data_IF_175351211441
#
_entry.id   IF_175351211441
#
_cell.length_a   1.000
_cell.length_b   1.000
_cell.length_c   1.000
_cell.angle_alpha   90.00
_cell.angle_beta   90.00
_cell.angle_gamma   90.00
#
_symmetry.space_group_name_H-M   'P 1'
#
loop_
_entity.id
_entity.type
_entity.pdbx_description
1 polymer ?
#
# COMPACT_ATOMS: atom_id res chain seq x y z
N UNK A 1 -39.70 -7.25 -60.32
CA UNK A 1 -39.30 -6.62 -59.19
C UNK A 1 -39.37 -7.07 -57.77
N UNK A 2 -39.70 -7.91 -57.30
CA UNK A 2 -40.11 -9.11 -56.24
C UNK A 2 -39.64 -9.84 -56.10
N UNK A 3 -37.77 -9.95 -56.63
CA UNK A 3 -36.85 -11.20 -56.78
C UNK A 3 -35.80 -10.34 -56.35
N UNK A 4 -35.63 -8.93 -56.38
CA UNK A 4 -34.94 -8.40 -56.33
C UNK A 4 -34.59 -7.86 -54.67
N UNK A 5 -35.83 -7.79 -54.16
CA UNK A 5 -35.89 -7.37 -52.76
C UNK A 5 -35.50 -8.46 -51.59
N UNK A 6 -35.89 -9.42 -52.01
CA UNK A 6 -35.15 -10.45 -51.03
C UNK A 6 -33.45 -10.84 -51.43
N UNK A 7 -32.69 -10.51 -52.26
CA UNK A 7 -31.70 -10.27 -52.34
C UNK A 7 -31.05 -9.35 -51.59
N UNK A 8 -31.37 -7.94 -51.41
CA UNK A 8 -31.22 -7.14 -50.36
C UNK A 8 -31.50 -7.40 -48.84
N UNK A 9 -32.59 -7.97 -48.73
CA UNK A 9 -32.69 -8.59 -47.48
C UNK A 9 -31.74 -9.74 -46.68
N UNK A 10 -31.39 -10.43 -48.04
CA UNK A 10 -30.29 -11.55 -47.19
C UNK A 10 -28.66 -10.62 -46.98
N UNK A 11 -28.27 -9.97 -47.99
CA UNK A 11 -27.35 -9.24 -47.75
C UNK A 11 -27.09 -8.01 -46.51
N UNK A 12 -28.37 -8.02 -45.68
CA UNK A 12 -28.23 -7.51 -44.20
C UNK A 12 -27.76 -8.69 -43.30
N UNK A 13 -27.43 -9.43 -43.86
CA UNK A 13 -26.92 -10.60 -42.52
C UNK A 13 -25.92 -10.27 -41.48
N UNK A 14 -26.88 -9.78 -40.98
CA UNK A 14 -26.19 -9.45 -39.11
C UNK A 14 -24.54 -9.59 -39.09
N UNK A 15 -24.23 -8.14 -39.98
CA UNK A 15 -22.85 -7.91 -39.08
C UNK A 15 -23.14 -7.29 -37.40
N UNK A 16 -23.11 -8.56 -36.64
CA UNK A 16 -22.99 -8.29 -35.55
C UNK A 16 -21.34 -7.17 -35.08
N UNK A 17 -21.12 -6.22 -35.12
CA UNK A 17 -19.86 -5.88 -35.28
C UNK A 17 -19.89 -6.20 -33.90
N UNK A 18 -18.68 -6.60 -33.27
CA UNK A 18 -18.55 -6.34 -31.99
C UNK A 18 -18.29 -5.24 -31.08
N UNK A 19 -18.70 -5.31 -30.13
CA UNK A 19 -18.97 -4.08 -29.00
C UNK A 19 -18.01 -3.88 -28.31
N UNK A 20 -17.59 -2.98 -28.02
CA UNK A 20 -15.71 -2.63 -27.38
C UNK A 20 -15.90 -1.32 -26.14
N UNK A 21 -16.16 -2.12 -24.96
CA UNK A 21 -16.14 -0.99 -23.76
C UNK A 21 -14.56 -0.75 -23.84
N UNK A 22 -14.45 0.58 -23.07
CA UNK A 22 -13.17 1.08 -22.70
C UNK A 22 -13.66 2.25 -20.87
N UNK A 23 -12.89 1.30 -20.53
CA UNK A 23 -12.68 1.93 -19.14
C UNK A 23 -11.08 3.06 -18.85
N UNK A 24 -11.36 4.80 -19.07
CA UNK A 24 -10.51 4.81 -19.30
C UNK A 24 -9.60 5.20 -18.05
N UNK A 25 -8.25 5.37 -17.70
CA UNK A 25 -6.91 5.93 -17.17
C UNK A 25 -6.58 6.72 -17.53
N UNK A 26 -6.73 7.56 -16.27
CA UNK A 26 -6.13 8.96 -16.45
C UNK A 26 -5.55 9.08 -15.29
N UNK A 27 -3.85 9.91 -15.52
CA UNK A 27 -2.80 9.98 -14.43
C UNK A 27 -1.81 11.37 -15.30
N UNK A 28 -1.83 12.29 -14.36
CA UNK A 28 -1.30 13.44 -14.50
C UNK A 28 0.43 12.39 -14.22
N UNK A 29 1.23 12.79 -15.84
CA UNK A 29 2.17 12.78 -15.81
C UNK A 29 3.30 14.10 -15.92
N UNK A 30 4.02 13.84 -14.63
CA UNK A 30 5.15 15.56 -14.54
C UNK A 30 6.49 14.84 -14.38
N UNK A 31 7.39 13.46 -14.51
CA UNK A 31 8.39 12.84 -13.98
C UNK A 31 8.37 12.36 -15.54
N UNK A 32 7.42 11.95 -16.63
CA UNK A 32 7.84 10.64 -17.54
C UNK A 32 7.99 9.77 -17.40
N UNK A 33 8.01 8.97 -15.52
CA UNK A 33 8.56 7.62 -15.78
C UNK A 33 7.03 7.48 -15.55
N UNK A 34 7.28 5.54 -15.71
CA UNK A 34 5.78 4.72 -15.84
C UNK A 34 5.45 4.98 -14.13
N UNK A 35 4.48 4.75 -13.91
CA UNK A 35 3.09 4.91 -12.98
C UNK A 35 2.99 3.39 -12.65
N UNK A 36 3.02 2.68 -12.19
CA UNK A 36 2.43 1.38 -11.40
C UNK A 36 0.91 1.59 -11.27
N UNK A 37 0.26 0.44 -11.88
CA UNK A 37 -1.06 0.61 -11.47
C UNK A 37 -1.46 -1.06 -11.58
N UNK A 38 -2.44 -1.09 -10.33
CA UNK A 38 -2.80 -2.39 -9.82
C UNK A 38 -4.57 -1.92 -9.58
N UNK A 39 -5.42 -2.81 -10.30
CA UNK A 39 -6.99 -3.21 -10.03
C UNK A 39 -7.54 -3.96 -10.47
N UNK A 40 -8.60 -4.33 -8.72
CA UNK A 40 -8.77 -6.16 -8.89
C UNK A 40 -9.70 -6.21 -10.23
N UNK A 41 -10.13 -7.46 -10.70
CA UNK A 41 -10.82 -7.98 -11.61
C UNK A 41 -12.14 -7.88 -11.19
N UNK A 42 -12.52 -7.89 -9.99
CA UNK A 42 -13.91 -7.52 -9.92
C UNK A 42 -14.41 -6.09 -10.03
N UNK A 43 -13.44 -4.84 -9.22
CA UNK A 43 -13.39 -3.56 -9.73
C UNK A 43 -13.85 -3.33 -11.66
N UNK A 44 -12.80 -4.03 -12.16
CA UNK A 44 -12.84 -4.27 -13.92
C UNK A 44 -14.28 -4.55 -14.32
N UNK A 45 -14.65 -5.60 -13.97
CA UNK A 45 -16.00 -6.15 -13.87
C UNK A 45 -17.46 -5.13 -13.39
N UNK A 46 -17.17 -4.41 -12.71
CA UNK A 46 -18.15 -3.09 -12.07
C UNK A 46 -18.40 -2.40 -13.21
N UNK A 47 -16.85 -1.85 -13.72
CA UNK A 47 -16.81 -0.71 -14.63
C UNK A 47 -17.23 -1.19 -16.27
N UNK A 48 -16.68 -2.53 -16.77
CA UNK A 48 -17.13 -2.39 -17.48
C UNK A 48 -19.33 -3.06 -17.80
N UNK A 49 -19.51 -3.70 -16.64
CA UNK A 49 -20.91 -3.95 -16.42
C UNK A 49 -21.20 -5.36 -16.56
N UNK A 50 -21.97 -5.63 -15.31
CA UNK A 50 -21.62 -7.08 -15.93
C UNK A 50 -23.00 -8.11 -16.59
N UNK A 51 -23.57 -6.93 -17.07
CA UNK A 51 -24.37 -6.98 -18.06
C UNK A 51 -23.94 -7.64 -19.82
N UNK A 52 -22.38 -7.17 -19.72
CA UNK A 52 -22.11 -7.41 -20.99
C UNK A 52 -21.57 -8.40 -20.98
N UNK A 53 -21.17 -9.51 -22.20
CA UNK A 53 -21.26 -10.58 -22.70
C UNK A 53 -19.14 -10.56 -22.94
N UNK A 54 -18.65 -10.07 -22.13
CA UNK A 54 -17.08 -9.48 -22.07
C UNK A 54 -16.30 -11.05 -22.81
N UNK A 55 -15.61 -11.06 -23.42
CA UNK A 55 -14.35 -11.93 -24.18
C UNK A 55 -13.40 -11.26 -23.04
N UNK A 56 -13.15 -12.20 -21.73
CA UNK A 56 -11.98 -11.79 -21.36
C UNK A 56 -10.36 -11.76 -22.10
N UNK A 57 -10.27 -12.83 -22.49
CA UNK A 57 -9.56 -12.59 -23.93
C UNK A 57 -8.55 -12.11 -24.57
N UNK A 58 -9.80 -10.86 -24.44
CA UNK A 58 -9.66 -9.43 -25.55
C UNK A 58 -9.35 -8.46 -24.40
N UNK A 59 -9.43 -8.61 -23.62
CA UNK A 59 -9.17 -7.26 -22.46
C UNK A 59 -7.10 -6.82 -22.97
N UNK A 60 -7.11 -5.33 -22.91
CA UNK A 60 -6.20 -4.78 -23.21
C UNK A 60 -5.36 -3.81 -22.72
N UNK A 61 -4.69 -2.89 -22.16
CA UNK A 61 -4.33 -1.77 -21.98
C UNK A 61 -3.68 -1.02 -23.49
N UNK A 62 -4.12 0.20 -23.43
CA UNK A 62 -3.94 0.94 -24.68
C UNK A 62 -3.41 2.49 -24.38
N UNK A 63 -2.52 3.17 -24.56
CA UNK A 63 -2.09 4.07 -24.31
C UNK A 63 -1.06 4.66 -25.83
N UNK A 64 -2.16 6.16 -26.34
CA UNK A 64 -1.49 6.34 -27.66
C UNK A 64 -1.91 5.15 -28.70
N UNK A 65 -2.89 4.67 -28.72
CA UNK A 65 -3.08 3.72 -29.76
C UNK A 65 -2.14 2.86 -29.92
N UNK A 66 -1.42 2.31 -28.67
CA UNK A 66 -0.27 1.39 -28.66
C UNK A 66 -1.08 0.40 -27.69
N UNK A 67 -0.46 -1.02 -27.94
CA UNK A 67 -1.46 -1.86 -26.63
C UNK A 67 0.05 -1.91 -25.43
N UNK A 68 0.12 -1.55 -24.84
CA UNK A 68 0.86 -1.84 -23.56
C UNK A 68 1.29 -3.27 -22.78
N UNK A 69 1.66 -3.63 -22.32
CA UNK A 69 1.89 -4.79 -21.89
C UNK A 69 1.07 -4.70 -20.54
N UNK A 70 0.85 -5.93 -19.90
CA UNK A 70 -0.15 -5.99 -18.90
C UNK A 70 -0.05 -7.78 -18.08
N UNK A 71 -0.13 -7.83 -17.50
CA UNK A 71 -0.46 -8.83 -15.95
C UNK A 71 -1.32 -9.35 -15.53
N UNK A 72 -1.99 -10.06 -15.59
CA UNK A 72 -3.34 -10.72 -14.58
C UNK A 72 -2.70 -11.74 -13.28
N UNK A 73 -2.49 -11.26 -12.28
CA UNK A 73 -2.10 -12.18 -10.96
C UNK A 73 -3.25 -12.88 -10.68
N UNK A 74 -3.34 -14.54 -10.79
CA UNK A 74 -4.01 -15.03 -9.70
C UNK A 74 -3.99 -15.19 -8.42
N UNK A 75 -4.67 -14.08 -7.29
CA UNK A 75 -4.03 -13.81 -6.30
C UNK A 75 -5.04 -14.23 -5.15
N UNK A 76 -5.82 -15.11 -5.47
CA UNK A 76 -6.82 -15.55 -5.21
C UNK A 76 -6.34 -17.46 -5.42
N UNK A 77 -5.35 -17.73 -6.59
CA UNK A 77 -4.74 -19.06 -5.95
C UNK A 77 -5.94 -20.09 -6.77
N UNK A 78 -6.75 -19.62 -7.08
CA UNK A 78 -7.66 -20.70 -7.40
C UNK A 78 -7.45 -21.69 -8.61
N UNK A 79 -5.98 -20.98 -9.80
CA UNK A 79 -5.96 -21.72 -11.23
C UNK A 79 -6.81 -20.99 -12.22
N UNK A 80 -7.45 -20.42 -11.97
CA UNK A 80 -8.74 -19.02 -13.42
C UNK A 80 -8.54 -18.14 -13.31
N UNK A 81 -9.01 -17.18 -13.89
CA UNK A 81 -9.61 -15.88 -13.94
C UNK A 81 -10.32 -15.69 -13.21
N UNK A 82 -10.53 -15.09 -12.33
CA UNK A 82 -11.40 -14.80 -10.61
C UNK A 82 -11.30 -12.91 -10.60
N UNK A 83 -12.60 -12.87 -10.53
CA UNK A 83 -13.16 -11.06 -9.25
C UNK A 83 -11.97 -11.21 -8.73
N UNK A 84 -11.04 -12.04 -8.02
CA UNK A 84 -9.96 -12.47 -6.32
C UNK A 84 -8.95 -12.18 -7.10
N UNK A 85 -8.50 -11.72 -8.43
CA UNK A 85 -7.45 -11.30 -9.70
C UNK A 85 -7.02 -10.30 -9.37
N UNK A 86 -5.56 -9.67 -9.64
CA UNK A 86 -5.42 -8.46 -9.89
C UNK A 86 -4.51 -7.92 -10.96
N UNK A 87 -4.78 -7.26 -12.11
CA UNK A 87 -4.57 -7.00 -13.06
C UNK A 87 -3.37 -5.84 -12.71
N UNK A 88 -2.08 -5.45 -13.14
CA UNK A 88 -1.00 -5.34 -13.00
C UNK A 88 -0.55 -4.07 -14.59
N UNK A 89 -0.54 -2.88 -14.36
CA UNK A 89 0.13 -2.73 -15.77
C UNK A 89 1.19 -1.39 -15.06
N UNK A 90 1.93 -0.94 -16.18
CA UNK A 90 2.80 0.52 -16.05
C UNK A 90 1.93 1.53 -17.12
N UNK A 91 2.00 3.09 -17.13
CA UNK A 91 1.68 3.61 -17.61
C UNK A 91 2.40 5.28 -17.36
N UNK A 92 2.55 6.00 -18.81
CA UNK A 92 3.15 7.08 -18.75
C UNK A 92 2.51 8.32 -18.76
N UNK A 93 1.38 8.06 -19.06
CA UNK A 93 0.32 9.19 -19.15
C UNK A 93 -1.26 8.56 -19.20
N UNK A 94 -1.63 9.37 -19.73
CA UNK A 94 -3.67 8.50 -19.86
C UNK A 94 -3.42 7.50 -20.79
N UNK A 95 -4.44 6.48 -20.59
CA UNK A 95 -4.59 4.88 -20.95
C UNK A 95 -5.58 4.58 -20.69
N UNK A 96 -6.20 3.60 -21.93
CA UNK A 96 -7.59 3.00 -21.65
C UNK A 96 -7.23 1.47 -21.63
N UNK A 97 -8.26 0.76 -20.31
CA UNK A 97 -8.49 -0.68 -20.42
C UNK A 97 -9.94 -1.07 -21.67
N UNK A 98 -9.53 -2.11 -22.66
CA UNK A 98 -10.18 -1.92 -23.68
C UNK A 98 -10.86 -3.47 -23.19
N UNK A 99 -12.40 -3.80 -23.67
CA UNK A 99 -12.51 -5.44 -23.90
C UNK A 99 -13.26 -5.46 -24.73
N UNK A 100 -13.72 -6.43 -24.98
CA UNK A 100 -14.70 -6.96 -26.30
C UNK A 100 -15.48 -7.88 -26.30
N UNK A 101 -16.58 -7.81 -26.69
CA UNK A 101 -17.67 -9.49 -26.61
C UNK A 101 -17.24 -10.10 -28.05
N UNK A 102 -15.74 -9.71 -28.62
CA UNK A 102 -15.26 -10.77 -29.76
C UNK A 102 -14.49 -11.88 -29.10
N UNK A 103 -15.33 -13.08 -29.40
CA UNK A 103 -14.79 -14.02 -28.99
C UNK A 103 -14.15 -15.02 -29.51
N UNK A 104 -13.68 -14.19 -30.81
CA UNK A 104 -12.40 -14.73 -32.03
C UNK A 104 -10.78 -14.09 -32.16
N UNK A 105 -11.49 -12.89 -30.49
CA UNK A 105 -9.55 -12.67 -30.28
C UNK A 105 -9.23 -14.04 -29.33
N UNK A 106 -7.57 -13.59 -28.92
CA UNK A 106 -6.93 -14.54 -28.19
C UNK A 106 -6.26 -13.91 -27.61
N UNK A 107 -5.95 -14.03 -26.09
CA UNK A 107 -5.29 -13.25 -25.20
C UNK A 107 -3.87 -12.88 -25.62
N UNK A 108 -3.31 -11.61 -25.84
CA UNK A 108 -1.87 -11.50 -25.84
C UNK A 108 -0.36 -12.14 -25.14
N UNK A 109 0.46 -11.99 -25.75
CA UNK A 109 1.64 -12.54 -25.37
C UNK A 109 2.79 -11.89 -24.64
N UNK A 110 2.83 -11.60 -23.91
CA UNK A 110 4.03 -10.67 -23.14
C UNK A 110 5.19 -11.60 -22.61
N UNK A 111 6.51 -10.97 -23.22
CA UNK A 111 7.87 -11.10 -22.09
C UNK A 111 7.80 -11.17 -21.20
N UNK A 112 7.94 -11.81 -20.27
CA UNK A 112 8.37 -11.92 -18.73
C UNK A 112 9.43 -10.92 -18.39
N UNK A 113 9.21 -9.90 -17.29
CA UNK A 113 10.35 -9.20 -16.88
C UNK A 113 11.27 -9.86 -15.70
N UNK A 114 12.05 -9.97 -15.48
CA UNK A 114 13.08 -10.47 -14.10
C UNK A 114 12.48 -12.17 -14.10
N UNK A 115 12.65 -12.70 -12.75
CA UNK A 115 13.17 -14.41 -12.90
C UNK A 115 12.86 -14.46 -11.35
N UNK A 116 12.08 -15.29 -10.99
CA UNK A 116 11.98 -16.37 -9.65
C UNK A 116 12.74 -17.08 -9.68
N UNK A 117 13.34 -17.71 -8.41
CA UNK A 117 13.94 -19.12 -7.98
C UNK A 117 13.48 -19.32 -6.55
N UNK A 118 12.58 -20.54 -6.49
CA UNK A 118 12.67 -21.12 -5.21
C UNK A 118 13.86 -21.60 -4.35
N UNK A 119 14.41 -21.59 -3.79
CA UNK A 119 15.77 -21.76 -2.93
C UNK A 119 15.33 -21.83 -1.26
N UNK A 120 15.64 -23.37 -0.68
CA UNK A 120 15.30 -23.38 0.57
C UNK A 120 14.32 -23.36 1.45
N UNK A 121 13.16 -23.25 0.80
CA UNK A 121 11.74 -22.71 1.28
C UNK A 121 11.96 -21.07 1.37
N UNK A 122 12.06 -19.88 0.41
CA UNK A 122 12.40 -19.05 0.33
C UNK A 122 12.48 -18.62 -1.39
N UNK A 123 12.12 -17.60 -1.90
CA UNK A 123 12.20 -16.92 -3.23
C UNK A 123 12.90 -16.06 -3.57
N UNK A 124 13.83 -15.88 -4.24
CA UNK A 124 14.48 -15.14 -4.87
C UNK A 124 14.40 -14.38 -5.88
N UNK A 125 13.97 -13.57 -6.13
CA UNK A 125 13.13 -12.40 -6.95
C UNK A 125 14.28 -11.16 -7.62
N UNK A 126 14.48 -10.85 -8.65
CA UNK A 126 15.10 -10.36 -9.62
C UNK A 126 13.95 -10.04 -10.71
N UNK A 127 14.25 -8.37 -10.38
CA UNK A 127 13.10 -7.61 -11.64
C UNK A 127 13.61 -6.23 -11.60
N UNK A 128 13.68 -5.74 -12.71
CA UNK A 128 14.25 -4.48 -13.30
C UNK A 128 15.77 -4.34 -12.46
N UNK A 129 15.72 -3.50 -11.41
CA UNK A 129 16.72 -2.71 -10.45
C UNK A 129 17.14 -3.53 -9.35
N UNK A 130 15.99 -4.32 -9.16
CA UNK A 130 15.23 -4.80 -7.90
C UNK A 130 15.92 -6.21 -7.67
N UNK A 131 16.51 -6.21 -6.46
CA UNK A 131 16.92 -7.84 -5.96
C UNK A 131 16.37 -8.04 -4.76
N UNK A 132 15.17 -9.31 -4.21
CA UNK A 132 14.62 -9.74 -3.18
C UNK A 132 14.22 -11.23 -2.89
N UNK A 133 14.55 -10.91 -2.05
CA UNK A 133 13.50 -12.17 -1.09
C UNK A 133 12.22 -11.95 -0.49
N UNK A 134 11.59 -13.00 -0.50
CA UNK A 134 10.28 -13.30 -0.31
C UNK A 134 9.99 -14.79 0.81
N UNK A 135 10.03 -14.22 2.18
CA UNK A 135 10.61 -15.48 2.90
C UNK A 135 9.06 -16.58 3.23
N UNK A 136 8.89 -17.62 3.61
CA UNK A 136 8.07 -18.65 3.85
C UNK A 136 6.89 -17.90 4.66
N UNK A 137 6.78 -16.90 4.78
CA UNK A 137 5.04 -15.55 4.93
C UNK A 137 4.86 -15.35 4.00
N UNK A 138 5.55 -15.03 3.11
CA UNK A 138 5.35 -14.56 1.65
C UNK A 138 5.80 -12.87 2.33
N UNK A 139 6.15 -12.25 3.30
CA UNK A 139 6.50 -10.91 3.42
C UNK A 139 8.40 -10.93 2.81
N UNK A 140 8.26 -9.73 1.98
CA UNK A 140 9.58 -9.16 1.06
C UNK A 140 10.34 -8.58 1.72
N UNK A 141 11.44 -8.69 1.26
CA UNK A 141 12.82 -8.10 1.67
C UNK A 141 13.25 -7.51 0.14
N UNK A 142 13.57 -6.43 0.06
CA UNK A 142 14.64 -5.87 -0.87
C UNK A 142 16.30 -6.17 -0.47
N UNK A 143 16.81 -6.99 -1.12
CA UNK A 143 18.27 -6.91 -0.71
C UNK A 143 19.23 -6.17 -1.41
N UNK A 144 18.69 -5.61 -2.64
CA UNK A 144 19.54 -4.52 -3.61
C UNK A 144 18.71 -3.69 -4.29
N UNK A 145 19.12 -2.56 -5.04
CA UNK A 145 18.49 -1.97 -5.77
C UNK A 145 19.96 -1.38 -6.60
N UNK A 146 19.89 -1.65 -8.36
CA UNK A 146 20.92 -1.24 -8.85
C UNK A 146 22.13 -1.52 -8.39
N UNK A 147 23.16 -0.76 -7.87
CA UNK A 147 24.50 -1.06 -7.59
C UNK A 147 24.48 -0.86 -6.09
N UNK A 148 23.77 -1.01 -5.51
CA UNK A 148 23.29 -0.97 -3.90
C UNK A 148 23.22 -2.25 -3.35
N UNK A 149 23.65 -3.08 -2.53
CA UNK A 149 23.64 -3.80 -1.93
C UNK A 149 23.25 -3.94 -0.67
N UNK A 150 22.22 -4.56 0.17
CA UNK A 150 22.30 -5.16 1.40
C UNK A 150 20.97 -4.59 1.67
N UNK A 151 20.32 -4.60 3.04
CA UNK A 151 19.06 -4.57 3.47
C UNK A 151 18.30 -3.26 2.69
N UNK A 152 17.71 -2.95 1.95
CA UNK A 152 17.07 -1.85 1.35
C UNK A 152 15.73 -1.63 2.11
N UNK A 153 15.14 -2.49 2.00
CA UNK A 153 13.65 -2.53 3.18
C UNK A 153 13.12 -3.97 3.39
N UNK A 154 13.05 -4.23 4.90
CA UNK A 154 12.31 -5.37 4.82
C UNK A 154 10.89 -5.54 5.67
N UNK A 155 10.46 -7.16 5.24
CA UNK A 155 9.01 -7.01 6.07
C UNK A 155 7.99 -6.34 5.73
N UNK A 156 8.05 -6.26 4.21
CA UNK A 156 6.81 -5.32 3.56
C UNK A 156 5.36 -6.01 3.58
N UNK A 157 4.92 -5.09 4.52
CA UNK A 157 2.99 -5.74 4.89
C UNK A 157 3.05 -6.41 6.17
N UNK A 158 4.42 -6.69 6.54
CA UNK A 158 4.12 -7.24 7.66
C UNK A 158 3.35 -5.96 9.08
N UNK A 159 2.29 -7.18 10.10
CA UNK A 159 0.98 -6.60 10.48
C UNK A 159 2.48 -6.42 12.37
N UNK A 160 1.43 -5.28 13.31
CA UNK A 160 1.58 -5.56 14.30
C UNK A 160 0.30 -5.49 14.79
N UNK A 161 -0.13 -6.31 15.54
CA UNK A 161 -2.02 -6.91 16.16
C UNK A 161 -1.65 -6.85 18.04
N UNK A 162 -2.42 -5.92 17.99
CA UNK A 162 -2.36 -6.19 19.55
C UNK A 162 -3.72 -5.99 20.15
N UNK A 163 -4.71 -6.32 21.15
CA UNK A 163 -5.95 -6.85 21.33
C UNK A 163 -5.81 -7.67 22.28
N UNK A 164 -7.36 -8.11 22.82
CA UNK A 164 -7.51 -8.91 24.16
C UNK A 164 -8.32 -10.34 23.60
N UNK A 165 -7.86 -11.62 23.20
CA UNK A 165 -7.94 -12.65 23.14
C UNK A 165 -8.89 -13.15 23.98
N UNK A 166 -9.86 -14.05 23.72
CA UNK A 166 -10.96 -14.64 24.35
C UNK A 166 -12.02 -13.71 24.69
N UNK A 167 -11.78 -12.78 24.64
CA UNK A 167 -12.97 -12.01 24.90
C UNK A 167 -14.22 -12.26 24.70
N UNK A 168 -14.81 -11.69 25.73
CA UNK A 168 -16.07 -12.46 25.74
C UNK A 168 -17.50 -10.64 25.84
N UNK A 169 -16.62 -9.38 25.85
CA UNK A 169 -17.36 -8.43 26.07
C UNK A 169 -19.13 -7.90 25.34
N UNK A 170 -18.87 -8.85 24.20
CA UNK A 170 -20.08 -8.46 23.59
C UNK A 170 -21.22 -9.22 23.93
N UNK A 171 -20.74 -10.55 25.01
CA UNK A 171 -21.66 -11.22 26.05
C UNK A 171 -21.98 -10.18 27.44
N UNK A 172 -21.02 -10.04 28.16
CA UNK A 172 -21.13 -9.63 29.24
C UNK A 172 -20.08 -8.65 29.98
N UNK A 173 -19.46 -7.68 28.21
CA UNK A 173 -18.35 -6.58 28.80
C UNK A 173 -17.36 -6.81 29.55
N UNK A 174 -16.90 -8.20 29.05
CA UNK A 174 -15.68 -8.60 30.19
C UNK A 174 -14.44 -9.02 28.49
N UNK A 175 -13.42 -8.00 29.02
CA UNK A 175 -12.02 -8.16 27.78
C UNK A 175 -11.21 -9.54 28.27
N UNK A 176 -10.71 -9.95 27.21
CA UNK A 176 -9.80 -11.62 27.40
C UNK A 176 -8.60 -10.96 28.05
N UNK A 177 -7.72 -11.85 27.58
CA UNK A 177 -6.16 -11.80 27.99
C UNK A 177 -5.58 -10.69 26.73
N UNK A 178 -4.93 -9.58 27.10
CA UNK A 178 -4.28 -8.61 26.43
C UNK A 178 -2.91 -9.45 25.72
N UNK A 179 -2.53 -9.28 24.33
CA UNK A 179 -1.72 -9.97 23.52
C UNK A 179 -1.47 -9.13 22.93
N UNK A 180 0.00 -9.56 22.05
CA UNK A 180 0.60 -8.42 20.88
C UNK A 180 1.27 -9.64 20.16
N UNK A 181 0.92 -9.39 18.75
CA UNK A 181 1.86 -10.38 17.91
C UNK A 181 1.95 -9.48 16.51
N UNK A 182 3.31 -10.34 15.40
CA UNK A 182 3.58 -9.63 14.30
C UNK A 182 3.01 -10.95 13.68
N UNK A 183 2.79 -10.47 12.29
CA UNK A 183 2.13 -11.56 11.18
C UNK A 183 3.81 -12.46 10.84
N UNK A 184 4.90 -12.53 11.81
CA UNK A 184 5.54 -13.65 11.55
C UNK A 184 5.28 -14.90 12.46
N UNK A 185 4.30 -14.36 13.75
CA UNK A 185 3.81 -15.22 14.41
C UNK A 185 2.62 -16.38 13.63
N UNK A 186 2.14 -15.93 12.57
CA UNK A 186 0.55 -15.79 12.03
C UNK A 186 1.03 -17.28 11.53
N UNK A 187 -0.10 -18.11 11.47
CA UNK A 187 0.33 -19.28 10.50
C UNK A 187 -0.17 -19.15 9.25
N UNK A 188 0.90 -19.74 8.64
CA UNK A 188 0.28 -19.74 7.02
C UNK A 188 -0.29 -20.31 6.03
N UNK A 189 -1.90 -19.75 5.68
CA UNK A 189 -2.38 -20.38 4.79
C UNK A 189 -2.29 -21.12 3.90
N UNK A 190 -1.42 -20.12 2.77
CA UNK A 190 -1.28 -20.06 1.58
C UNK A 190 0.13 -18.96 1.71
N UNK A 191 1.16 -19.19 0.66
CA UNK A 191 2.20 -18.07 0.54
C UNK A 191 2.80 -18.78 -0.80
N UNK A 192 2.46 -17.85 -1.82
CA UNK A 192 3.64 -18.02 -2.93
C UNK A 192 4.16 -16.71 -3.71
N UNK A 193 5.08 -16.92 -4.54
CA UNK A 193 5.39 -16.23 -5.89
C UNK A 193 4.89 -16.48 -6.91
N UNK A 194 4.12 -15.49 -7.69
CA UNK A 194 3.06 -15.88 -8.93
C UNK A 194 4.89 -15.91 -10.07
N UNK A 195 4.49 -16.46 -11.34
CA UNK A 195 5.41 -16.62 -12.34
C UNK A 195 5.59 -15.08 -12.55
N UNK A 196 7.23 -15.04 -13.38
CA UNK A 196 7.36 -13.41 -14.01
C UNK A 196 6.57 -13.00 -14.64
N UNK A 197 5.90 -11.96 -14.61
CA UNK A 197 4.80 -11.17 -15.78
C UNK A 197 5.73 -10.09 -16.50
N UNK A 198 5.03 -9.95 -17.13
CA UNK A 198 5.58 -8.78 -18.12
C UNK A 198 5.71 -7.27 -17.60
N UNK A 199 5.30 -7.14 -16.49
CA UNK A 199 5.34 -5.48 -15.57
C UNK A 199 6.16 -6.03 -14.46
N UNK A 200 5.46 -6.97 -13.97
CA UNK A 200 6.04 -7.27 -12.53
C UNK A 200 6.11 -8.82 -11.79
N UNK A 201 6.76 -8.81 -10.57
CA UNK A 201 6.78 -10.26 -9.80
C UNK A 201 5.60 -10.25 -8.71
N UNK A 202 4.65 -10.67 -8.48
CA UNK A 202 3.72 -10.64 -7.13
C UNK A 202 3.85 -11.74 -6.10
N UNK A 203 4.15 -11.11 -5.27
CA UNK A 203 4.10 -12.27 -4.19
C UNK A 203 2.96 -12.34 -3.01
N UNK A 204 1.96 -13.32 -2.72
CA UNK A 204 0.90 -13.59 -2.30
C UNK A 204 0.77 -13.86 -0.85
N UNK A 205 0.05 -14.01 -0.06
CA UNK A 205 0.20 -14.57 1.68
C UNK A 205 -0.97 -14.63 2.19
N UNK A 206 -1.34 -15.50 2.60
CA UNK A 206 -2.67 -15.50 3.62
C UNK A 206 -2.35 -16.05 4.69
N UNK A 207 -2.41 -14.91 5.83
CA UNK A 207 -2.10 -15.79 7.37
C UNK A 207 -2.94 -15.56 8.43
N UNK A 208 -3.30 -16.55 9.03
CA UNK A 208 -4.33 -16.99 10.19
C UNK A 208 -3.46 -16.23 11.52
N UNK A 209 -4.28 -15.02 12.48
CA UNK A 209 -3.99 -14.85 12.71
C UNK A 209 -4.11 -15.04 14.95
N UNK A 210 -2.90 -16.29 14.75
CA UNK A 210 -3.14 -17.18 16.04
C UNK A 210 -2.24 -15.88 16.85
N UNK A 211 -2.66 -15.43 18.39
CA UNK A 211 -4.25 -16.33 19.07
C UNK A 211 -5.74 -15.36 18.56
N UNK A 212 -5.59 -14.26 18.17
CA UNK A 212 -7.16 -13.54 16.97
C UNK A 212 -7.89 -14.37 16.75
N UNK A 213 -8.38 -15.38 16.84
CA UNK A 213 -9.72 -16.32 16.84
C UNK A 213 -10.15 -15.10 15.23
N UNK A 214 -10.55 -16.01 14.09
CA UNK A 214 -11.24 -15.97 13.45
C UNK A 214 -10.58 -14.25 12.63
N UNK A 215 -9.41 -13.89 12.56
CA UNK A 215 -8.43 -13.26 12.03
C UNK A 215 -7.81 -13.20 10.91
N UNK A 216 -7.97 -12.95 9.84
CA UNK A 216 -7.25 -13.40 8.22
C UNK A 216 -6.40 -12.28 7.73
N UNK A 217 -5.03 -12.49 7.54
CA UNK A 217 -4.57 -11.27 6.85
C UNK A 217 -4.10 -11.78 5.25
N UNK A 218 -4.53 -11.23 4.41
CA UNK A 218 -4.06 -11.51 3.11
C UNK A 218 -3.22 -10.17 2.95
N UNK A 219 -2.03 -10.76 2.13
CA UNK A 219 -1.09 -9.41 1.85
C UNK A 219 -0.38 -9.98 0.55
N UNK A 220 -0.66 -9.10 -0.45
CA UNK A 220 -0.08 -8.75 -1.79
C UNK A 220 1.02 -8.08 -2.20
N UNK A 221 1.77 -7.96 -2.65
CA UNK A 221 2.92 -7.73 -3.22
C UNK A 221 3.26 -7.62 -4.21
N UNK A 222 3.42 -6.57 -5.20
CA UNK A 222 3.77 -6.64 -6.99
C UNK A 222 4.98 -5.69 -6.66
N UNK A 223 6.15 -5.82 -7.37
CA UNK A 223 7.04 -5.35 -7.28
C UNK A 223 7.38 -5.09 -8.82
N UNK A 224 7.52 -4.34 -9.36
CA UNK A 224 7.62 -3.70 -10.54
C UNK A 224 9.05 -3.44 -11.35
N UNK A 225 8.71 -3.45 -12.23
CA UNK A 225 10.57 -3.04 -13.10
C UNK A 225 10.82 -1.92 -12.83
N UNK A 226 10.40 -0.59 -12.71
CA UNK A 226 10.08 0.50 -13.22
C UNK A 226 10.74 0.58 -11.40
N UNK A 227 10.99 -0.09 -10.36
CA UNK A 227 11.40 0.30 -8.90
C UNK A 227 10.01 0.61 -7.69
N UNK A 228 8.96 0.43 -8.30
CA UNK A 228 8.04 1.14 -7.61
C UNK A 228 7.37 -0.48 -6.81
N UNK A 229 6.48 -0.85 -5.97
CA UNK A 229 6.38 -1.69 -5.27
C UNK A 229 5.00 -1.74 -4.35
N UNK A 230 3.99 -2.16 -4.66
CA UNK A 230 2.58 -2.16 -4.69
C UNK A 230 2.30 -3.23 -3.37
N UNK A 231 2.12 -2.53 -2.06
CA UNK A 231 1.60 -3.75 -1.16
C UNK A 231 0.13 -3.44 -0.88
N UNK A 232 -0.91 -4.18 -0.94
CA UNK A 232 -1.87 -4.32 -0.44
C UNK A 232 -2.42 -5.45 0.69
N UNK A 233 -2.70 -4.64 1.92
CA UNK A 233 -3.16 -5.60 3.35
C UNK A 233 -4.40 -5.43 3.20
N UNK A 234 -4.84 -6.95 3.71
CA UNK A 234 -6.34 -6.88 3.94
C UNK A 234 -6.72 -7.71 4.73
N UNK A 235 -7.32 -7.05 6.00
CA UNK A 235 -7.90 -8.54 6.93
C UNK A 235 -8.98 -8.21 6.88
N UNK A 236 -9.77 -9.47 7.25
CA UNK A 236 -10.84 -10.22 6.97
C UNK A 236 -11.26 -10.94 8.53
N UNK A 237 -12.27 -10.50 9.19
CA UNK A 237 -12.42 -10.85 10.86
C UNK A 237 -14.24 -11.66 10.40
N UNK A 238 -13.59 -13.22 10.57
CA UNK A 238 -15.00 -13.93 10.80
C UNK A 238 -15.96 -14.12 11.79
N UNK A 239 -15.13 -13.15 12.87
CA UNK A 239 -15.16 -13.26 14.37
C UNK A 239 -15.07 -12.14 15.01
N UNK A 240 -16.16 -11.81 16.32
CA UNK A 240 -15.67 -10.54 16.69
C UNK A 240 -14.52 -10.17 17.80
N UNK A 241 -14.04 -9.31 17.28
CA UNK A 241 -12.53 -9.10 17.67
C UNK A 241 -12.51 -7.90 18.17
N UNK A 242 -11.53 -7.86 19.26
CA UNK A 242 -11.12 -6.39 20.29
C UNK A 242 -9.38 -5.98 20.10
N UNK A 243 -9.11 -4.68 19.45
CA UNK A 243 -7.88 -4.38 19.29
C UNK A 243 -7.27 -3.38 19.74
N UNK A 244 -6.52 -2.98 19.94
CA UNK A 244 -5.54 -1.73 20.21
C UNK A 244 -4.89 -1.22 19.49
N UNK A 245 -4.24 -2.36 18.21
CA UNK A 245 -3.61 -1.94 17.38
C UNK A 245 -3.57 -2.95 16.22
N UNK A 246 -3.81 -2.47 14.99
CA UNK A 246 -3.70 -3.01 13.76
C UNK A 246 -3.25 -1.91 13.06
N UNK A 247 -1.24 -1.99 12.78
CA UNK A 247 -1.10 -1.50 12.10
C UNK A 247 0.20 -2.51 11.03
N UNK A 248 0.50 -1.86 10.10
CA UNK A 248 0.85 -2.31 9.09
C UNK A 248 2.41 -1.85 9.02
N UNK A 249 3.36 -2.29 8.45
CA UNK A 249 4.84 -1.54 9.31
C UNK A 249 5.59 -2.46 7.59
N UNK A 250 6.72 -1.86 7.25
CA UNK A 250 7.78 -1.79 6.53
C UNK A 250 8.89 -1.34 7.69
N UNK A 251 10.22 -2.74 7.46
CA UNK A 251 11.11 -2.58 8.44
C UNK A 251 12.45 -2.39 8.30
N UNK A 252 13.32 -1.71 8.72
CA UNK A 252 14.82 -1.69 8.56
C UNK A 252 15.11 -1.05 6.93
N UNK A 253 13.89 0.34 6.97
CA UNK A 253 13.63 1.12 5.53
C UNK A 253 15.38 1.74 5.31
N UNK A 254 16.09 1.00 4.67
CA UNK A 254 17.42 1.77 4.67
C UNK A 254 18.16 1.66 5.48
N UNK A 255 17.98 1.70 6.68
CA UNK A 255 18.66 2.19 8.02
C UNK A 255 19.64 0.89 8.51
N UNK A 256 19.69 -0.54 7.45
CA UNK A 256 20.57 -1.66 7.60
C UNK A 256 22.04 -1.20 6.67
N UNK A 257 21.32 -0.58 5.83
CA UNK A 257 22.30 -0.82 4.58
C UNK A 257 23.14 0.46 4.84
N UNK A 258 22.89 1.59 5.65
CA UNK A 258 22.97 3.04 5.82
C UNK A 258 23.08 3.47 7.15
N UNK A 259 24.43 3.58 7.43
CA UNK A 259 24.15 4.56 8.67
C UNK A 259 23.69 6.54 8.63
N UNK A 260 23.88 6.69 7.10
CA UNK A 260 23.75 8.04 7.25
C UNK A 260 22.55 8.50 6.77
N UNK A 261 21.35 7.26 6.71
CA UNK A 261 20.25 7.17 6.56
C UNK A 261 19.54 8.64 6.93
N UNK A 262 18.94 9.10 6.70
CA UNK A 262 17.99 10.34 7.43
C UNK A 262 15.98 9.82 6.88
N UNK A 263 15.58 10.01 7.82
CA UNK A 263 14.06 10.09 7.91
C UNK A 263 13.52 11.28 6.77
N UNK A 264 12.29 11.51 6.25
CA UNK A 264 11.84 12.76 5.51
C UNK A 264 10.27 12.66 5.58
N UNK A 265 9.42 13.82 5.90
CA UNK A 265 8.53 13.90 5.78
C UNK A 265 7.58 15.14 5.58
N UNK A 266 6.39 15.77 4.59
CA UNK A 266 6.02 16.76 5.28
C UNK A 266 5.88 16.62 6.55
N UNK A 267 5.32 18.11 6.75
CA UNK A 267 5.11 18.58 8.40
C UNK A 267 3.95 18.14 8.68
N UNK A 268 3.44 17.65 9.51
CA UNK A 268 2.33 16.91 10.27
C UNK A 268 1.29 18.21 10.32
N UNK A 269 -0.18 17.66 9.82
CA UNK A 269 -0.97 18.33 9.83
C UNK A 269 -1.33 18.30 11.22
N UNK A 270 -1.61 17.28 11.96
CA UNK A 270 -1.81 17.00 13.57
C UNK A 270 -0.53 16.36 14.30
N UNK A 271 -0.27 16.65 15.36
CA UNK A 271 1.11 16.01 16.04
C UNK A 271 0.85 16.15 17.82
N UNK A 272 0.29 15.02 18.44
CA UNK A 272 -0.15 15.10 19.74
C UNK A 272 0.72 15.93 20.75
N UNK A 273 2.04 15.81 20.20
CA UNK A 273 2.85 16.38 21.39
C UNK A 273 3.34 17.73 20.80
N UNK A 274 2.74 18.28 19.65
CA UNK A 274 2.95 19.91 19.67
C UNK A 274 1.28 20.17 20.37
N UNK A 275 0.62 20.14 20.26
CA UNK A 275 -0.74 19.81 20.63
C UNK A 275 -0.44 20.12 22.19
N UNK A 276 0.05 18.98 22.76
CA UNK A 276 0.75 19.25 24.78
C UNK A 276 1.62 20.50 24.88
N UNK A 277 2.57 20.57 23.99
CA UNK A 277 3.25 21.62 24.36
C UNK A 277 2.41 23.41 23.70
N UNK A 278 1.41 23.15 23.43
CA UNK A 278 -0.20 24.12 22.99
C UNK A 278 1.21 25.01 21.75
N UNK A 279 1.78 24.17 21.17
CA UNK A 279 2.70 24.87 19.73
C UNK A 279 2.16 24.12 18.52
N UNK A 280 2.72 24.62 17.25
CA UNK A 280 2.47 23.94 16.39
C UNK A 280 3.31 22.97 15.98
N UNK A 281 2.74 21.96 14.70
CA UNK A 281 3.76 20.96 14.33
C UNK A 281 5.03 21.56 14.03
N UNK A 282 4.72 22.60 13.24
CA UNK A 282 5.89 23.50 12.71
C UNK A 282 6.88 24.17 13.72
N UNK A 283 6.87 24.28 14.77
CA UNK A 283 7.22 25.10 16.16
C UNK A 283 7.89 23.63 16.94
N UNK A 284 7.25 22.79 16.81
CA UNK A 284 7.57 21.55 17.63
C UNK A 284 8.92 21.11 17.32
N UNK A 285 8.94 21.09 15.16
CA UNK A 285 9.87 20.48 15.04
C UNK A 285 11.16 21.29 14.53
N UNK A 286 10.94 22.41 14.52
CA UNK A 286 11.97 24.00 14.44
C UNK A 286 12.51 23.75 15.50
N UNK A 287 12.42 23.74 17.02
CA UNK A 287 12.97 23.85 18.53
C UNK A 287 14.03 22.07 18.29
N UNK A 288 13.14 21.40 17.56
CA UNK A 288 13.87 20.21 17.27
C UNK A 288 15.40 19.96 16.12
N UNK A 289 15.90 21.61 15.92
CA UNK A 289 16.57 20.93 14.57
C UNK A 289 16.17 20.66 13.55
N UNK A 290 15.34 19.62 13.23
CA UNK A 290 14.13 18.77 12.27
C UNK A 290 13.76 19.44 11.19
N UNK A 291 13.67 20.81 11.10
CA UNK A 291 13.08 21.42 9.37
C UNK A 291 13.86 21.70 8.53
N UNK A 292 14.21 21.27 7.28
CA UNK A 292 14.74 21.57 6.47
C UNK A 292 13.67 22.04 5.01
N UNK A 293 14.10 22.93 4.46
CA UNK A 293 13.40 23.67 3.61
C UNK A 293 13.54 22.99 1.54
N UNK A 294 12.84 22.85 1.15
CA UNK A 294 13.25 22.49 -0.20
C UNK A 294 12.06 23.69 -1.15
N UNK A 295 12.88 24.60 -1.70
CA UNK A 295 12.14 25.98 -2.18
C UNK A 295 11.39 26.85 -0.98
N UNK A 296 9.86 27.07 -1.06
CA UNK A 296 9.07 27.47 -0.09
C UNK A 296 8.51 26.69 1.05
N UNK A 297 9.11 25.04 0.90
CA UNK A 297 8.30 24.35 1.80
C UNK A 297 8.85 23.45 2.66
N UNK A 298 8.21 23.49 4.10
CA UNK A 298 9.30 22.79 5.19
C UNK A 298 9.02 21.29 5.15
N UNK A 299 9.79 20.38 5.58
CA UNK A 299 9.54 18.88 5.39
C UNK A 299 10.58 19.03 6.91
N UNK A 300 10.41 17.64 7.38
CA UNK A 300 10.91 17.49 8.48
C UNK A 300 11.94 15.90 8.23
N UNK A 301 13.02 16.41 8.41
CA UNK A 301 13.95 15.51 8.35
C UNK A 301 15.37 15.49 9.52
N UNK A 302 15.60 14.19 9.76
CA UNK A 302 16.15 13.88 10.79
C UNK A 302 16.93 12.65 10.72
N UNK A 303 17.78 11.91 11.80
CA UNK A 303 18.08 10.89 11.34
C UNK A 303 18.04 9.73 11.46
N UNK A 304 17.67 8.35 11.10
CA UNK A 304 16.52 7.80 10.83
C UNK A 304 17.17 6.47 11.69
N UNK A 305 18.84 6.24 11.61
CA UNK A 305 19.03 4.93 12.87
C UNK A 305 19.01 5.67 14.37
N UNK A 306 19.39 6.76 14.56
CA UNK A 306 19.51 7.43 16.01
C UNK A 306 18.50 8.34 15.74
N UNK A 307 16.88 7.85 16.18
CA UNK A 307 16.06 9.10 15.59
C UNK A 307 15.74 9.94 16.93
N UNK A 308 15.00 10.75 16.56
CA UNK A 308 14.72 11.97 17.94
C UNK A 308 14.28 11.30 18.61
N UNK A 309 14.31 11.99 20.27
CA UNK A 309 13.94 11.75 21.45
C UNK A 309 12.40 12.15 21.60
N UNK A 310 11.52 11.92 21.84
CA UNK A 310 9.94 11.77 21.94
C UNK A 310 10.04 12.67 23.39
N UNK A 311 8.92 13.14 23.67
CA UNK A 311 8.28 14.02 24.72
C UNK A 311 8.77 12.81 26.05
N UNK A 312 8.14 11.88 25.79
CA UNK A 312 7.73 10.76 26.56
C UNK A 312 7.32 9.09 26.13
N UNK A 313 7.58 8.47 25.94
CA UNK A 313 7.82 7.09 25.12
C UNK A 313 9.53 7.07 24.24
N UNK A 314 9.07 5.90 23.52
CA UNK A 314 10.09 5.80 22.70
C UNK A 314 10.22 5.65 21.03
N UNK A 315 8.84 6.32 20.73
CA UNK A 315 8.42 6.93 19.21
C UNK A 315 9.24 7.85 19.15
N UNK A 316 9.63 8.31 17.67
CA UNK A 316 9.89 10.24 17.47
C UNK A 316 9.07 9.80 16.49
N UNK A 317 7.59 9.96 16.36
CA UNK A 317 6.57 10.24 16.35
C UNK A 317 5.35 9.21 16.50
N UNK A 318 4.02 9.48 17.27
CA UNK A 318 3.20 8.92 17.89
C UNK A 318 1.87 9.24 17.76
N UNK A 319 1.06 8.87 17.09
CA UNK A 319 -0.20 9.70 17.25
C UNK A 319 -0.12 11.24 16.73
N UNK A 320 0.58 10.90 15.63
CA UNK A 320 0.79 11.84 14.33
C UNK A 320 -0.59 11.41 13.24
N UNK A 321 -1.22 12.58 12.66
CA UNK A 321 -1.85 12.28 11.40
C UNK A 321 -0.81 11.57 10.20
N UNK A 322 -1.69 10.81 9.75
CA UNK A 322 -1.43 10.40 7.89
C UNK A 322 -1.06 11.32 7.55
N UNK A 323 0.45 11.63 6.37
CA UNK A 323 0.57 12.21 5.70
C UNK A 323 0.64 11.84 4.27
N UNK A 324 0.84 12.11 3.03
CA UNK A 324 0.83 11.78 1.90
C UNK A 324 1.68 10.69 1.50
N UNK A 325 3.00 11.17 2.17
CA UNK A 325 4.25 10.58 2.25
C UNK A 325 5.09 10.31 3.14
N UNK A 326 6.49 9.44 3.21
CA UNK A 326 7.76 9.56 4.45
C UNK A 326 8.37 9.21 3.50
N UNK A 327 9.62 8.90 4.24
CA UNK A 327 10.64 8.19 3.36
C UNK A 327 11.99 8.36 3.90
N UNK A 328 12.91 7.20 3.52
CA UNK A 328 14.21 7.30 4.22
C UNK A 328 15.54 7.77 3.00
N UNK A 329 16.21 8.05 2.96
CA UNK A 329 16.97 8.52 2.28
C UNK A 329 18.49 8.78 2.97
N UNK A 330 19.65 8.06 1.86
CA UNK A 330 20.81 8.01 2.39
C UNK A 330 21.77 8.93 1.31
N UNK A 331 22.51 9.77 1.55
CA UNK A 331 23.37 10.62 0.95
C UNK A 331 24.61 9.74 0.35
N UNK A 332 25.05 8.82 1.08
CA UNK A 332 25.95 8.26 0.51
C UNK A 332 25.88 7.10 -0.51
N UNK A 333 25.04 6.37 -0.42
CA UNK A 333 24.48 5.63 -1.54
C UNK A 333 23.55 6.25 -2.67
N UNK A 334 23.17 7.66 -2.38
CA UNK A 334 22.65 8.35 -3.62
C UNK A 334 21.01 7.48 -3.73
N UNK A 335 20.50 6.59 -2.64
CA UNK A 335 19.63 5.73 -2.60
C UNK A 335 18.40 6.61 -1.63
N UNK A 336 17.18 6.08 -1.87
CA UNK A 336 15.88 6.39 -1.14
C UNK A 336 14.83 5.56 -1.27
N UNK A 337 13.96 5.27 0.07
CA UNK A 337 12.81 4.19 0.04
C UNK A 337 11.21 5.20 0.61
N UNK A 338 11.02 6.06 -0.36
CA UNK A 338 9.72 6.31 -0.06
C UNK A 338 8.24 5.28 0.09
N UNK A 339 7.60 5.43 1.52
CA UNK A 339 5.83 4.84 1.19
C UNK A 339 4.94 6.29 0.99
N UNK A 340 4.12 5.75 0.47
CA UNK A 340 3.50 6.96 -0.33
C UNK A 340 1.49 6.37 -0.18
N UNK A 341 0.91 7.33 0.25
CA UNK A 341 -0.14 6.97 0.36
C UNK A 341 -0.66 7.38 -1.13
N UNK A 342 -1.49 6.21 -1.53
CA UNK A 342 -2.22 6.24 -2.62
C UNK A 342 -3.42 7.30 -3.26
N UNK A 343 -4.06 7.83 -1.76
CA UNK A 343 -5.37 9.00 -1.55
C UNK A 343 -4.56 9.75 -0.82
N UNK A 344 -4.57 10.98 -0.40
CA UNK A 344 -4.80 11.96 0.64
C UNK A 344 -5.44 11.69 2.21
N UNK A 345 -4.42 11.28 2.70
CA UNK A 345 -5.18 10.96 3.75
C UNK A 345 -5.96 12.07 4.57
N UNK A 346 -7.44 12.06 5.10
CA UNK A 346 -8.14 12.83 5.40
C UNK A 346 -8.00 12.80 6.91
N UNK A 347 -7.91 13.57 7.67
CA UNK A 347 -7.31 14.45 8.91
C UNK A 347 -8.76 15.10 9.62
N UNK A 348 -9.04 14.33 10.37
CA UNK A 348 -10.12 14.47 10.92
C UNK A 348 -10.03 15.37 12.09
N UNK A 349 -11.20 17.04 12.41
CA UNK A 349 -11.13 18.11 12.91
C UNK A 349 -11.34 17.46 14.54
N UNK A 350 -12.00 16.66 14.81
CA UNK A 350 -12.73 15.92 16.45
C UNK A 350 -11.15 15.22 16.43
N UNK A 351 -10.98 15.60 18.26
CA UNK A 351 -9.80 15.39 18.73
C UNK A 351 -9.73 13.55 19.03
N UNK A 352 -10.76 12.80 19.59
CA UNK A 352 -11.12 11.55 19.85
C UNK A 352 -11.16 10.64 18.84
N UNK A 353 -12.02 11.24 17.42
CA UNK A 353 -11.83 10.24 16.08
C UNK A 353 -10.94 10.37 15.73
N UNK A 354 -9.85 11.46 16.06
CA UNK A 354 -8.69 11.38 14.74
C UNK A 354 -7.51 10.83 15.92
N UNK A 355 -7.32 10.79 17.45
CA UNK A 355 -6.87 10.05 17.88
C UNK A 355 -7.07 7.95 17.91
N UNK A 356 -8.20 7.94 17.94
CA UNK A 356 -8.75 6.82 17.96
C UNK A 356 -8.75 6.42 16.07
N UNK A 357 -8.02 7.19 15.08
CA UNK A 357 -8.31 7.15 14.13
C UNK A 357 -6.90 6.57 13.26
N UNK A 358 -6.56 6.34 12.06
CA UNK A 358 -5.47 6.16 11.52
C UNK A 358 -4.55 7.22 11.92
N UNK A 359 -3.20 6.73 12.22
CA UNK A 359 -2.05 7.47 12.66
C UNK A 359 -0.53 7.05 11.86
N UNK A 360 0.05 7.63 11.84
CA UNK A 360 1.78 7.37 11.60
C UNK A 360 2.11 7.26 13.07
N UNK A 361 3.32 6.23 12.88
CA UNK A 361 3.72 5.93 14.03
C UNK A 361 5.62 5.43 13.59
N UNK A 362 6.65 6.59 14.07
CA UNK A 362 7.62 6.13 13.56
C UNK A 362 8.56 5.47 14.89
N UNK A 363 9.19 4.23 15.21
CA UNK A 363 9.62 4.11 16.37
C UNK A 363 10.94 2.70 16.18
N UNK A 364 11.99 2.43 16.38
CA UNK A 364 12.65 1.33 16.35
C UNK A 364 13.16 1.07 14.60
N UNK A 365 13.27 2.58 13.71
CA UNK A 365 12.98 1.90 12.31
C UNK A 365 12.25 1.87 11.33
N UNK A 366 11.19 1.63 11.74
CA UNK A 366 9.49 0.84 11.28
C UNK A 366 8.51 1.89 10.81
N UNK A 367 8.50 1.93 10.07
CA UNK A 367 7.31 2.65 9.08
C UNK A 367 6.08 2.08 9.16
N UNK A 368 5.02 3.05 10.61
CA UNK A 368 4.35 1.93 11.20
C UNK A 368 3.17 3.02 10.76
N UNK A 369 2.21 2.02 10.40
CA UNK A 369 0.62 2.98 10.26
C UNK A 369 -0.66 2.04 10.55
N UNK A 370 -1.35 2.29 10.63
CA UNK A 370 -2.72 1.95 11.31
C UNK A 370 -3.40 2.41 12.63
N UNK A 371 -4.41 1.60 12.83
CA UNK A 371 -4.71 1.91 14.04
C UNK A 371 -4.13 1.69 15.52
N UNK A 372 -3.93 2.34 16.46
CA UNK A 372 -2.91 2.43 17.72
C UNK A 372 -3.45 3.38 18.69
N UNK A 373 -4.05 2.59 19.76
CA UNK A 373 -4.88 2.87 20.90
C UNK A 373 -3.90 2.32 22.10
N UNK A 374 -3.58 3.55 22.70
CA UNK A 374 -2.66 3.28 24.06
C UNK A 374 -3.02 4.15 24.82
N UNK A 375 -3.01 4.04 26.00
CA UNK A 375 -3.58 4.46 27.43
C UNK A 375 -3.06 5.85 27.73
N UNK A 376 -4.07 6.83 27.46
CA UNK A 376 -4.99 8.79 28.06
C UNK A 376 -3.79 8.92 29.38
N UNK A 377 -3.38 8.10 30.53
CA UNK A 377 -2.85 9.15 31.47
C UNK A 377 -1.61 9.78 31.18
N UNK A 378 -0.64 9.83 29.72
CA UNK A 378 0.38 10.78 29.16
C UNK A 378 -0.49 12.00 28.54
N UNK A 379 -1.22 11.59 28.14
CA UNK A 379 -1.95 12.56 27.17
C UNK A 379 -2.89 13.87 28.52
N UNK A 380 -3.14 13.34 29.38
CA UNK A 380 -3.41 14.12 30.63
C UNK A 380 -2.98 14.91 31.35
N UNK A 381 -1.47 14.86 31.22
CA UNK A 381 -0.47 15.23 31.97
C UNK A 381 -0.40 16.66 31.71
N UNK A 382 -0.47 16.76 30.39
CA UNK A 382 -0.36 18.23 29.86
C UNK A 382 -2.06 19.16 29.69
N UNK A 383 -1.59 20.60 30.65
CA UNK A 383 -3.02 20.85 30.40
C UNK A 383 -3.75 21.36 29.24
N UNK A 384 -2.51 21.35 28.14
CA UNK A 384 -3.47 21.77 26.69
C UNK A 384 -4.09 20.71 26.04
N UNK A 385 -3.91 19.05 26.52
CA UNK A 385 -4.49 18.39 25.95
C UNK A 385 -6.05 17.47 27.12
N UNK A 386 -5.26 18.12 28.39
CA UNK A 386 -6.31 17.63 29.24
C UNK A 386 -7.86 17.48 29.41
N UNK A 387 -8.76 16.19 29.22
CA UNK A 387 -9.50 16.27 29.15
C UNK A 387 -10.28 16.29 27.76
N UNK A 388 -9.26 16.32 26.73
CA UNK A 388 -9.23 15.86 25.47
C UNK A 388 -10.26 14.96 24.65
N UNK A 389 -9.05 13.74 25.56
CA UNK A 389 -9.76 12.23 25.29
C UNK A 389 -10.11 11.45 26.49
N UNK A 390 -11.21 10.49 26.89
CA UNK A 390 -11.38 9.63 27.74
C UNK A 390 -9.99 9.20 28.27
N UNK A 391 -9.85 9.33 29.91
CA UNK A 391 -8.88 8.68 30.62
C UNK A 391 -8.87 6.83 30.51
N UNK A 392 -10.30 6.49 29.94
CA UNK A 392 -10.54 5.01 29.77
C UNK A 392 -10.17 4.44 28.51
N UNK A 393 -9.45 2.96 29.25
CA UNK A 393 -8.69 2.21 28.07
C UNK A 393 -9.79 1.60 27.26
N UNK A 394 -10.63 1.55 27.91
CA UNK A 394 -11.98 0.84 27.14
C UNK A 394 -12.21 1.65 26.36
N UNK A 395 -12.66 2.92 26.51
CA UNK A 395 -13.33 3.59 25.36
C UNK A 395 -12.10 3.73 23.87
N UNK A 396 -11.32 3.06 24.01
CA UNK A 396 -10.34 3.17 22.64
C UNK A 396 -10.36 1.38 22.15
N UNK A 397 -10.91 0.95 22.76
CA UNK A 397 -11.02 -0.52 22.17
C UNK A 397 -11.81 -0.33 20.41
N UNK A 398 -10.86 -1.20 19.55
CA UNK A 398 -11.67 -1.32 18.46
C UNK A 398 -12.34 -2.41 18.48
N UNK A 399 -13.92 -2.22 18.26
CA UNK A 399 -14.79 -3.31 18.15
C UNK A 399 -14.52 -4.03 16.74
N UNK A 400 -14.48 -4.93 16.34
CA UNK A 400 -14.74 -5.22 14.98
C UNK A 400 -15.45 -6.91 14.99
N UNK A 401 -16.86 -6.46 14.14
CA UNK A 401 -17.89 -7.69 13.40
C UNK A 401 -17.29 -8.57 12.64
N UNK A 402 -18.12 -9.78 13.11
CA UNK A 402 -18.06 -11.05 11.66
C UNK A 402 -18.63 -10.08 10.17
N UNK A 403 -17.65 -10.53 9.46
CA UNK A 403 -17.95 -9.56 7.83
C UNK A 403 -17.06 -8.17 7.75
N UNK A 404 -16.45 -7.76 8.69
CA UNK A 404 -15.96 -6.39 8.73
C UNK A 404 -14.30 -6.75 7.80
N UNK A 405 -14.20 -5.61 7.23
CA UNK A 405 -12.87 -5.80 6.36
C UNK A 405 -12.02 -4.69 6.26
N UNK A 406 -10.77 -4.16 6.80
CA UNK A 406 -9.71 -3.47 6.50
C UNK A 406 -9.01 -3.89 6.00
N UNK A 407 -8.62 -2.46 5.27
CA UNK A 407 -7.65 -2.91 4.26
C UNK A 407 -6.27 -1.30 3.95
N UNK A 408 -5.23 -1.91 3.57
CA UNK A 408 -4.20 -0.60 3.87
C UNK A 408 -3.43 -0.89 2.31
N UNK A 409 -3.47 -0.30 1.58
CA UNK A 409 -2.71 -0.10 0.01
C UNK A 409 -1.84 1.03 0.18
N UNK A 410 -0.58 0.39 0.22
CA UNK A 410 0.88 1.86 0.09
C UNK A 410 1.68 1.18 -1.04
N UNK A 411 2.05 2.47 -1.73
CA UNK A 411 3.09 2.45 -2.94
C UNK A 411 4.41 2.41 -2.04
N UNK A 412 5.07 1.61 -2.53
CA UNK A 412 6.82 1.84 -2.18
C UNK A 412 7.28 2.31 -3.19
N UNK A 413 8.38 3.49 -3.08
CA UNK A 413 8.90 3.41 -4.53
C UNK A 413 10.65 3.81 -4.06
N UNK A 414 11.29 2.92 -4.61
CA UNK A 414 12.77 2.83 -4.23
C UNK A 414 13.61 3.77 -5.38
N UNK A 415 14.22 4.68 -5.28
CA UNK A 415 14.57 5.42 -6.43
C UNK A 415 15.87 6.25 -5.88
N UNK A 416 16.96 7.02 -7.13
CA UNK A 416 18.18 7.52 -7.22
C UNK A 416 18.23 8.88 -6.80
N UNK A 417 19.13 9.55 -6.19
CA UNK A 417 18.49 11.06 -6.09
C UNK A 417 19.81 11.19 -5.53
N UNK A 418 20.43 12.70 -5.71
CA UNK A 418 21.72 13.32 -5.52
C UNK A 418 21.69 14.11 -4.38
N UNK A 419 20.99 14.29 -4.06
CA UNK A 419 20.66 14.97 -2.27
C UNK A 419 19.27 14.49 -1.64
N UNK A 420 19.06 15.39 -0.29
CA UNK A 420 17.79 15.35 0.17
C UNK A 420 16.78 15.94 -0.24
N UNK A 421 17.77 16.76 -1.02
CA UNK A 421 16.37 18.13 -1.48
C UNK A 421 15.81 17.52 -2.59
N UNK A 422 16.91 16.72 -4.04
CA UNK A 422 16.28 16.15 -4.92
C UNK A 422 15.71 14.94 -4.45
N UNK A 423 15.96 14.03 -3.44
CA UNK A 423 15.00 13.20 -2.55
C UNK A 423 13.49 13.60 -2.53
N UNK A 424 13.70 14.90 -1.79
CA UNK A 424 12.30 15.25 -1.59
C UNK A 424 11.56 15.87 -2.95
N UNK A 425 12.08 16.10 -3.68
CA UNK A 425 11.22 16.73 -5.05
C UNK A 425 10.55 15.30 -5.81
N UNK A 426 11.71 14.36 -5.43
CA UNK A 426 11.15 13.21 -6.64
C UNK A 426 10.20 12.77 -5.78
N UNK A 427 9.94 12.55 -4.18
CA UNK A 427 8.85 11.59 -3.85
C UNK A 427 7.93 12.71 -3.68
N UNK A 428 7.55 14.05 -3.98
CA UNK A 428 6.44 15.16 -4.08
C UNK A 428 5.91 15.38 -5.58
N UNK A 429 6.74 14.95 -6.61
CA UNK A 429 6.84 14.82 -7.96
C UNK A 429 5.84 13.27 -8.24
N UNK A 430 6.56 12.18 -7.56
CA UNK A 430 5.63 11.04 -7.65
C UNK A 430 4.48 10.35 -6.93
N UNK A 431 4.37 10.85 -5.66
CA UNK A 431 3.48 11.14 -5.10
C UNK A 431 2.47 12.33 -5.79
N UNK A 432 2.20 12.96 -6.07
CA UNK A 432 1.53 13.42 -7.20
C UNK A 432 0.60 13.23 -8.16
N UNK A 433 1.77 12.20 -9.04
CA UNK A 433 1.41 11.46 -10.31
C UNK A 433 0.04 10.32 -9.41
N UNK A 434 0.51 9.97 -8.56
CA UNK A 434 -0.07 8.15 -7.98
C UNK A 434 -0.83 9.11 -7.42
N UNK A 435 -0.97 9.94 -7.00
CA UNK A 435 -2.98 10.70 -6.37
C UNK A 435 -3.29 10.85 -7.43
N UNK A 436 -2.77 11.52 -8.52
CA UNK A 436 -3.98 11.80 -9.57
C UNK A 436 -4.58 10.66 -10.71
N UNK A 437 -3.89 9.39 -10.22
CA UNK A 437 -4.35 8.43 -10.55
C UNK A 437 -6.01 8.39 -10.70
N UNK A 438 -6.62 8.00 -11.74
CA UNK A 438 -8.36 7.78 -12.00
C UNK A 438 -8.26 6.36 -12.73
N UNK A 439 -9.28 5.60 -12.52
CA UNK A 439 -9.56 4.10 -13.27
C UNK A 439 -11.43 4.51 -13.25
N UNK A 440 -12.02 4.74 -14.49
CA UNK A 440 -13.44 5.01 -14.71
C UNK A 440 -13.86 5.94 -14.45
N UNK A 441 -13.16 6.85 -14.45
CA UNK A 441 -13.46 8.56 -14.30
C UNK A 441 -13.37 9.55 -15.47
#
# INVERSE_FOLDING_TARGET
MKRFLVLFFIVFSVFSVAETVRVPVSVSSFTGEPIAVTISMSEILDLVGVDFDANWDSLKVVQDGKELPYQIDDTDLNGKLSSGDVMAFLITGPAEITVTDDFDILPPEFVSVGKVVEEEGQWLIEIGEITAVANSKGLVKVTGFGDVEGTIVDELGIVRMSGYVGSTYYVDGEYGRHEEKTSGDFIVKEATVLPAGPVGITVVSTLEAQPFLGITQKIITTLFSNGDIISHNTFEFATYAELMKLQIMATRVLTDAAEDTVHTLPVFRRLLWADQLNITPLEYWLDRNAIMFSGNKPYIVFPAVDSMRPLWWGATYIFASQESWRANYSQSLKTGVAEINPEVPVVVADYEEWMGGLTWVYESREFRDGYFEWMPGEIDIFESTKDYVSSNWEDYVKHFVAGDVVSFKRVYSIYSADSIEDSIEFVEMKKSEIQSLKIGE
#
